data_IF_837656215160
#
_entry.id   IF_837656215160
#
_cell.length_a   1.000
_cell.length_b   1.000
_cell.length_c   1.000
_cell.angle_alpha   90.00
_cell.angle_beta   90.00
_cell.angle_gamma   90.00
#
_symmetry.space_group_name_H-M   'P 1'
#
loop_
_entity.id
_entity.type
_entity.pdbx_description
1 polymer ?
#
# COMPACT_ATOMS: atom_id res chain seq x y z
N UNK A 1 1.85 12.10 -47.72
CA UNK A 1 0.37 11.41 -47.98
C UNK A 1 -0.15 9.94 -47.21
N UNK A 2 0.44 9.07 -47.71
CA UNK A 2 0.21 7.39 -46.70
C UNK A 2 1.16 7.15 -45.54
N UNK A 3 2.12 8.06 -45.04
CA UNK A 3 2.87 8.06 -44.31
C UNK A 3 2.57 8.74 -43.14
N UNK A 4 1.93 10.04 -43.10
CA UNK A 4 1.54 11.22 -42.37
C UNK A 4 -0.07 10.23 -41.70
N UNK A 5 -0.76 9.31 -42.62
CA UNK A 5 -2.16 9.10 -41.90
C UNK A 5 -1.75 7.71 -40.85
N UNK A 6 -0.42 6.86 -41.06
CA UNK A 6 -0.23 6.11 -39.98
C UNK A 6 -0.02 7.10 -38.79
N UNK A 7 1.15 7.63 -39.20
CA UNK A 7 1.43 8.49 -37.80
C UNK A 7 0.40 9.05 -36.77
N UNK A 8 -0.93 9.90 -37.52
CA UNK A 8 -1.91 10.86 -37.27
C UNK A 8 -2.97 9.24 -36.66
N UNK A 9 -2.81 8.45 -36.79
CA UNK A 9 -3.54 7.11 -36.45
C UNK A 9 -2.48 7.13 -34.94
N UNK A 10 -1.32 6.52 -34.96
CA UNK A 10 -0.29 5.75 -33.95
C UNK A 10 -0.58 7.37 -32.95
N UNK A 11 -0.47 8.53 -33.16
CA UNK A 11 -0.54 9.44 -32.28
C UNK A 11 -2.19 9.92 -31.24
N UNK A 12 -3.33 9.34 -32.27
CA UNK A 12 -4.38 9.31 -32.01
C UNK A 12 -4.58 8.36 -30.74
N UNK A 13 -3.96 7.00 -31.03
CA UNK A 13 -4.10 6.10 -30.24
C UNK A 13 -3.02 5.99 -29.08
N UNK A 14 -2.09 6.83 -29.06
CA UNK A 14 -1.30 6.86 -27.93
C UNK A 14 -1.96 7.90 -27.10
N UNK A 15 -2.97 9.18 -27.60
CA UNK A 15 -3.56 9.82 -26.36
C UNK A 15 -4.74 8.97 -26.19
N UNK A 16 -5.28 8.45 -26.73
CA UNK A 16 -6.39 7.81 -25.76
C UNK A 16 -5.73 6.67 -25.04
N UNK A 17 -4.63 6.03 -25.07
CA UNK A 17 -4.13 5.45 -24.14
C UNK A 17 -3.40 6.14 -22.91
N UNK A 18 -3.02 7.30 -23.34
CA UNK A 18 -3.02 8.27 -22.11
C UNK A 18 -4.21 8.54 -21.18
N UNK A 19 -5.19 8.71 -21.75
CA UNK A 19 -6.16 9.33 -21.48
C UNK A 19 -6.88 8.17 -20.52
N UNK A 20 -6.19 6.37 -20.54
CA UNK A 20 -6.31 5.45 -19.79
C UNK A 20 -5.65 5.53 -18.41
N UNK A 21 -4.33 6.02 -18.05
CA UNK A 21 -3.61 6.41 -17.38
C UNK A 21 -3.95 7.33 -16.50
N UNK A 22 -4.63 6.74 -15.07
CA UNK A 22 -4.91 7.83 -14.15
C UNK A 22 -3.86 8.81 -13.65
N UNK A 23 -4.28 10.30 -13.23
CA UNK A 23 -3.51 10.66 -13.02
C UNK A 23 -3.05 10.66 -11.60
N UNK A 24 -1.84 11.72 -11.42
CA UNK A 24 -1.24 11.20 -9.88
C UNK A 24 -2.48 11.23 -8.50
N UNK A 25 -3.64 12.65 -9.09
CA UNK A 25 -4.59 12.67 -8.01
C UNK A 25 -5.89 11.40 -8.35
N UNK A 26 -6.18 10.51 -9.16
CA UNK A 26 -7.28 9.27 -9.32
C UNK A 26 -5.85 8.42 -8.83
N UNK A 27 -4.56 8.26 -9.24
CA UNK A 27 -3.66 7.16 -8.56
C UNK A 27 -3.73 7.24 -7.12
N UNK A 28 -3.59 8.54 -6.34
CA UNK A 28 -3.66 8.73 -4.82
C UNK A 28 -5.18 8.06 -4.41
N UNK A 29 -6.06 8.78 -4.75
CA UNK A 29 -7.47 7.92 -4.47
C UNK A 29 -7.70 6.43 -4.72
N UNK A 30 -6.85 5.57 -5.84
CA UNK A 30 -6.56 4.62 -5.85
C UNK A 30 -6.11 3.66 -5.00
N UNK A 31 -4.99 4.07 -4.61
CA UNK A 31 -3.61 3.54 -3.61
C UNK A 31 -4.24 3.77 -1.86
N UNK A 32 -4.74 4.91 -1.84
CA UNK A 32 -5.58 5.12 -0.65
C UNK A 32 -6.42 4.18 0.18
N UNK A 33 -7.30 3.95 -1.09
CA UNK A 33 -8.26 2.79 -0.61
C UNK A 33 -7.76 1.70 -0.85
N UNK A 34 -6.47 0.96 -1.41
CA UNK A 34 -5.84 -0.18 -1.58
C UNK A 34 -5.30 -0.44 -0.27
N UNK A 35 -4.48 1.00 0.43
CA UNK A 35 -3.77 0.98 1.77
C UNK A 35 -4.80 0.81 2.54
N UNK A 36 -5.60 1.50 2.43
CA UNK A 36 -6.84 1.40 3.49
C UNK A 36 -7.01 -0.38 3.72
N UNK A 37 -7.68 -0.59 2.60
CA UNK A 37 -8.23 -2.24 2.99
C UNK A 37 -6.88 -3.18 2.85
N UNK A 38 -5.61 -3.33 2.81
CA UNK A 38 -4.74 -3.78 3.26
C UNK A 38 -4.36 -3.55 4.93
N UNK A 39 -4.52 -2.33 5.44
CA UNK A 39 -4.47 -2.13 7.03
C UNK A 39 -5.59 -2.88 7.52
N UNK A 40 -6.68 -2.87 6.78
CA UNK A 40 -7.83 -3.94 7.86
C UNK A 40 -7.68 -5.18 7.48
N UNK A 41 -7.24 -5.58 6.26
CA UNK A 41 -6.96 -7.27 6.26
C UNK A 41 -5.33 -7.46 7.33
N UNK A 42 -4.33 -6.27 7.03
CA UNK A 42 -3.31 -6.82 8.11
C UNK A 42 -3.49 -7.07 9.50
N UNK A 43 -4.43 -5.65 9.85
CA UNK A 43 -4.76 -6.29 11.03
C UNK A 43 -5.76 -7.21 11.75
N UNK A 44 -6.93 -7.79 10.51
CA UNK A 44 -7.17 -9.12 10.78
C UNK A 44 -6.85 -10.29 11.25
N UNK A 45 -5.86 -10.44 10.23
CA UNK A 45 -4.67 -11.71 10.23
C UNK A 45 -3.63 -11.85 11.78
N UNK A 46 -3.18 -10.41 11.72
CA UNK A 46 -2.44 -10.19 13.05
C UNK A 46 -2.72 -10.64 14.32
N UNK A 47 -4.52 -9.97 14.16
CA UNK A 47 -5.37 -10.09 15.26
C UNK A 47 -5.46 -11.73 15.73
N UNK A 48 -5.78 -12.55 14.52
CA UNK A 48 -5.82 -13.57 14.25
C UNK A 48 -4.85 -14.74 14.85
N UNK A 49 -3.16 -14.76 14.03
CA UNK A 49 -2.27 -14.63 14.83
C UNK A 49 -1.58 -14.71 15.71
N UNK A 50 -1.49 -13.42 16.13
CA UNK A 50 -0.38 -13.05 17.21
C UNK A 50 -1.06 -12.23 18.45
N UNK A 51 -2.68 -11.75 18.81
CA UNK A 51 -3.29 -11.15 19.85
C UNK A 51 -2.90 -12.27 20.77
N UNK A 52 -2.67 -11.70 21.70
CA UNK A 52 -3.23 -12.19 22.99
C UNK A 52 -3.62 -12.00 24.34
N UNK A 53 -4.05 -12.60 25.26
CA UNK A 53 -4.87 -11.88 26.41
C UNK A 53 -4.30 -10.85 27.26
N UNK A 54 -2.83 -11.12 27.35
CA UNK A 54 -2.01 -10.22 27.96
C UNK A 54 -2.07 -8.57 27.51
N UNK A 55 -2.07 -7.68 28.51
CA UNK A 55 -1.79 -6.56 28.30
C UNK A 55 -0.79 -6.08 28.48
N UNK A 56 0.16 -5.77 27.00
CA UNK A 56 1.23 -5.37 26.93
C UNK A 56 1.08 -3.40 27.58
N UNK A 57 1.04 -3.11 28.54
CA UNK A 57 1.16 -1.80 28.89
C UNK A 57 1.85 -0.85 28.17
N UNK A 58 3.31 -1.09 27.37
CA UNK A 58 4.45 -0.50 27.03
C UNK A 58 4.45 -0.09 25.73
N UNK A 59 4.00 -1.14 25.34
CA UNK A 59 4.26 -1.28 23.42
C UNK A 59 3.12 -1.86 22.82
N UNK A 60 1.60 -2.03 23.82
CA UNK A 60 0.20 -2.23 22.89
C UNK A 60 0.22 -4.21 22.52
N UNK A 61 -0.87 -4.15 21.84
CA UNK A 61 -0.75 -5.33 20.71
C UNK A 61 -0.02 -4.58 19.27
N UNK A 62 0.44 -5.80 18.54
CA UNK A 62 0.91 -5.46 17.06
C UNK A 62 0.17 -5.18 16.36
N UNK A 63 -1.41 -5.77 16.43
CA UNK A 63 -2.75 -5.73 15.40
C UNK A 63 -3.11 -4.05 16.02
N UNK A 64 -2.81 -3.24 16.93
CA UNK A 64 -3.35 -2.12 17.19
C UNK A 64 -2.35 -0.97 16.97
N UNK A 65 -1.26 -1.35 15.87
CA UNK A 65 -0.31 -0.40 15.94
C UNK A 65 -0.08 -0.47 14.00
N UNK A 66 -1.51 -0.90 13.72
CA UNK A 66 -1.40 -0.77 11.98
C UNK A 66 -1.88 0.44 11.53
N UNK A 67 -1.14 1.14 10.31
CA UNK A 67 -1.98 2.49 10.10
C UNK A 67 -1.44 2.18 8.66
N UNK A 68 -1.92 3.38 7.79
CA UNK A 68 -1.90 3.40 6.55
C UNK A 68 -1.96 5.16 6.80
N UNK A 69 -1.28 6.12 4.80
CA UNK A 69 -1.08 6.90 4.83
C UNK A 69 -1.45 6.84 3.11
N UNK A 70 -1.96 8.10 2.49
CA UNK A 70 -2.40 8.09 1.54
C UNK A 70 -1.15 8.95 0.68
N UNK A 71 -0.18 9.03 1.27
CA UNK A 71 1.19 9.97 1.53
C UNK A 71 2.41 8.77 0.90
N UNK A 72 3.99 9.00 0.46
CA UNK A 72 5.01 8.01 0.26
C UNK A 72 5.83 8.01 1.70
N UNK A 73 6.23 7.81 2.10
CA UNK A 73 7.15 7.17 3.12
C UNK A 73 7.74 9.02 3.69
N UNK A 74 8.00 10.18 2.89
CA UNK A 74 8.51 11.14 2.71
C UNK A 74 7.23 12.56 3.46
N UNK A 75 6.23 12.00 2.57
CA UNK A 75 5.24 12.87 2.97
C UNK A 75 4.63 13.56 1.88
N UNK A 76 5.50 12.85 0.78
CA UNK A 76 4.75 13.76 -0.87
C UNK A 76 3.85 13.00 -1.20
N UNK A 77 2.93 13.39 -2.06
CA UNK A 77 1.87 13.23 -2.89
C UNK A 77 2.05 12.85 -4.36
N UNK A 78 2.64 11.63 -4.57
CA UNK A 78 3.28 11.28 -6.16
C UNK A 78 2.06 9.72 -6.50
N UNK A 79 0.76 9.60 -5.86
CA UNK A 79 -0.09 8.55 -6.13
C UNK A 79 0.51 7.08 -5.34
N UNK A 80 1.54 7.07 -4.91
CA UNK A 80 1.74 6.20 -3.43
C UNK A 80 0.90 6.07 -2.33
N UNK A 81 1.13 5.04 -1.82
CA UNK A 81 0.46 5.06 -0.54
C UNK A 81 1.46 4.22 0.60
N UNK A 82 1.60 4.33 2.09
CA UNK A 82 2.05 3.23 2.41
C UNK A 82 1.76 2.76 3.77
N UNK A 83 1.14 1.54 4.33
CA UNK A 83 0.70 0.97 5.03
C UNK A 83 1.96 0.37 5.93
N UNK A 84 1.97 0.10 7.49
CA UNK A 84 2.61 -0.32 7.91
C UNK A 84 2.09 -0.29 9.45
N UNK A 85 3.41 -0.53 10.51
CA UNK A 85 3.56 -0.60 12.29
C UNK A 85 3.75 1.42 12.30
N UNK A 86 2.93 1.50 12.99
CA UNK A 86 3.22 3.02 13.44
C UNK A 86 4.30 2.80 14.74
N UNK A 87 4.49 1.86 15.52
CA UNK A 87 5.50 1.19 16.82
C UNK A 87 6.77 0.41 15.73
N UNK A 88 7.58 0.95 15.75
CA UNK A 88 8.95 0.77 15.32
C UNK A 88 9.43 -0.85 15.87
N UNK A 89 8.91 -1.08 17.26
CA UNK A 89 9.21 -2.54 17.63
C UNK A 89 8.45 -3.53 17.02
N UNK A 90 6.87 -2.87 16.53
CA UNK A 90 5.76 -4.35 16.18
C UNK A 90 6.84 -4.20 14.75
N UNK A 91 7.10 -3.21 14.11
CA UNK A 91 7.64 -3.60 12.93
C UNK A 91 8.35 -4.61 12.71
N UNK A 92 9.63 -4.16 13.68
CA UNK A 92 11.05 -4.70 13.91
C UNK A 92 10.21 -6.78 14.17
N UNK A 93 9.30 -6.63 14.95
CA UNK A 93 8.82 -8.25 15.13
C UNK A 93 8.05 -8.61 14.51
N UNK A 94 7.42 -8.14 13.37
CA UNK A 94 6.75 -8.84 12.02
C UNK A 94 7.81 -9.14 11.40
N UNK A 95 9.01 -8.73 11.03
CA UNK A 95 10.13 -9.16 10.41
C UNK A 95 10.70 -10.29 10.64
N UNK A 96 10.69 -10.44 12.36
CA UNK A 96 11.30 -11.70 12.51
C UNK A 96 10.11 -13.11 12.72
N UNK A 97 9.19 -12.54 12.58
CA UNK A 97 8.09 -13.65 12.77
C UNK A 97 7.66 -14.38 11.95
N UNK A 98 7.98 -13.35 10.34
CA UNK A 98 7.78 -14.17 8.77
C UNK A 98 8.76 -15.26 8.75
N UNK A 99 10.14 -14.68 9.12
CA UNK A 99 11.19 -15.73 8.98
C UNK A 99 10.94 -16.94 9.65
N UNK A 100 10.61 -17.12 10.77
CA UNK A 100 9.94 -18.33 11.46
C UNK A 100 8.76 -19.38 11.05
N UNK A 101 8.14 -18.95 10.48
CA UNK A 101 6.90 -19.26 9.91
C UNK A 101 7.54 -20.05 8.10
N UNK A 102 9.06 -20.29 7.69
CA UNK A 102 9.16 -20.50 6.66
C UNK A 102 10.25 -21.22 6.96
N UNK A 103 10.62 -21.64 8.14
CA UNK A 103 11.56 -22.48 8.79
C UNK A 103 11.37 -24.20 9.64
N UNK A 104 9.60 -23.91 9.20
CA UNK A 104 8.99 -24.96 9.50
C UNK A 104 8.00 -25.23 8.53
#
# INVERSE_FOLDING_TARGET
MANDDMASQLESWLKDVHKLVPDEVEQERITKAGAKKLADNLTEVTKKKHYSSHKDKKYGHMADNISYNSNDIDGEHDGSSIVGWTNKYHDMNAMRLKRWYQAH
#
